data_IF_648930944391
#
_entry.id   IF_648930944391
#
_cell.length_a   1.000
_cell.length_b   1.000
_cell.length_c   1.000
_cell.angle_alpha   90.00
_cell.angle_beta   90.00
_cell.angle_gamma   90.00
#
_symmetry.space_group_name_H-M   'P 1'
#
loop_
_entity.id
_entity.type
_entity.pdbx_description
1 polymer ?
#
# COMPACT_ATOMS: atom_id res chain seq x y z
N UNK A 1 -34.12 40.66 -27.46
CA UNK A 1 -33.57 38.62 -27.33
C UNK A 1 -32.15 38.80 -27.23
N UNK A 2 -31.78 38.31 -26.09
CA UNK A 2 -30.41 38.15 -25.56
C UNK A 2 -30.07 37.03 -25.44
N UNK A 3 -29.24 36.66 -27.22
CA UNK A 3 -28.45 35.37 -27.15
C UNK A 3 -27.23 35.07 -25.65
N UNK A 4 -28.01 34.24 -25.06
CA UNK A 4 -26.98 33.51 -23.72
C UNK A 4 -26.30 32.85 -24.54
N UNK A 5 -24.92 33.74 -24.11
CA UNK A 5 -23.25 32.88 -24.66
C UNK A 5 -23.65 31.83 -23.59
N UNK A 6 -23.86 30.61 -24.37
CA UNK A 6 -23.62 29.50 -23.77
C UNK A 6 -21.77 29.31 -23.87
N UNK A 7 -21.21 29.36 -22.64
CA UNK A 7 -20.15 29.16 -22.04
C UNK A 7 -19.40 27.93 -22.79
N UNK A 8 -18.16 28.05 -23.59
CA UNK A 8 -17.39 26.85 -24.40
C UNK A 8 -17.21 26.34 -22.65
N UNK A 9 -18.03 25.13 -22.51
CA UNK A 9 -17.47 24.22 -22.14
C UNK A 9 -17.01 22.89 -22.74
N UNK A 10 -15.82 23.51 -22.07
CA UNK A 10 -14.60 22.06 -22.89
C UNK A 10 -15.14 20.92 -22.99
N UNK A 11 -16.05 19.81 -24.03
CA UNK A 11 -16.63 19.07 -24.11
C UNK A 11 -15.58 18.33 -24.06
N UNK A 12 -15.06 17.69 -22.66
CA UNK A 12 -14.40 16.35 -22.93
C UNK A 12 -14.22 15.20 -23.56
N UNK A 13 -14.07 14.61 -24.87
CA UNK A 13 -14.71 13.65 -25.45
C UNK A 13 -14.32 12.54 -24.98
N UNK A 14 -14.80 11.57 -23.55
CA UNK A 14 -14.77 10.57 -23.14
C UNK A 14 -13.85 9.20 -24.58
N UNK A 15 -14.73 9.36 -25.33
CA UNK A 15 -14.15 8.25 -26.45
C UNK A 15 -12.78 8.81 -27.42
N UNK A 16 -12.68 9.98 -27.53
CA UNK A 16 -11.25 10.46 -28.18
C UNK A 16 -10.23 9.78 -27.02
N UNK A 17 -10.19 10.07 -25.70
CA UNK A 17 -9.40 9.97 -24.41
C UNK A 17 -9.54 8.49 -24.62
N UNK A 18 -10.21 7.65 -24.74
CA UNK A 18 -10.19 6.37 -24.69
C UNK A 18 -9.07 5.50 -25.75
N UNK A 19 -9.37 5.87 -26.66
CA UNK A 19 -8.83 5.48 -28.31
C UNK A 19 -7.33 6.15 -27.52
N UNK A 20 -7.39 7.04 -27.51
CA UNK A 20 -5.86 7.77 -27.01
C UNK A 20 -5.18 6.69 -26.04
N UNK A 21 -5.77 6.27 -25.12
CA UNK A 21 -5.21 5.17 -24.16
C UNK A 21 -4.78 3.86 -25.01
N UNK A 22 -6.03 3.56 -25.47
CA UNK A 22 -5.71 2.34 -26.29
C UNK A 22 -4.86 2.18 -27.79
N UNK A 23 -4.82 3.55 -27.91
CA UNK A 23 -3.23 3.51 -29.31
C UNK A 23 -1.97 3.97 -28.38
N UNK A 24 -2.10 4.41 -27.07
CA UNK A 24 -0.52 4.07 -26.39
C UNK A 24 -0.39 3.16 -25.38
N UNK A 25 -1.49 2.27 -25.10
CA UNK A 25 -1.42 0.90 -23.86
C UNK A 25 0.11 0.51 -23.92
N UNK A 26 0.96 0.49 -24.78
CA UNK A 26 2.79 0.22 -24.72
C UNK A 26 2.95 0.85 -23.74
N UNK A 27 2.80 2.10 -23.94
CA UNK A 27 3.56 3.51 -23.06
C UNK A 27 2.93 3.56 -21.75
N UNK A 28 1.90 2.72 -21.22
CA UNK A 28 1.10 2.72 -20.23
C UNK A 28 1.56 1.18 -19.67
N UNK A 29 1.79 0.41 -20.50
CA UNK A 29 2.28 -1.32 -20.05
C UNK A 29 3.79 -1.07 -19.40
N UNK A 30 4.54 -0.22 -20.35
CA UNK A 30 6.40 0.59 -19.65
C UNK A 30 6.20 0.79 -18.68
N UNK A 31 5.27 1.79 -18.69
CA UNK A 31 5.31 2.49 -17.50
C UNK A 31 4.94 2.02 -15.93
N UNK A 32 4.11 1.16 -16.09
CA UNK A 32 3.49 0.57 -15.11
C UNK A 32 4.50 -0.93 -14.68
N UNK A 33 5.23 -1.45 -15.71
CA UNK A 33 6.39 -1.82 -15.67
C UNK A 33 7.89 -1.40 -14.42
N UNK A 34 8.33 -0.29 -15.28
CA UNK A 34 9.11 0.29 -14.99
C UNK A 34 8.87 0.79 -13.73
N UNK A 35 7.58 1.47 -12.92
CA UNK A 35 6.75 1.93 -11.42
C UNK A 35 7.24 0.69 -10.99
N UNK A 36 6.75 -0.41 -11.16
CA UNK A 36 7.17 -1.53 -10.22
C UNK A 36 8.30 -2.20 -10.21
N UNK A 37 9.54 -1.87 -11.45
CA UNK A 37 10.49 -2.69 -11.12
C UNK A 37 11.27 -1.08 -10.35
N UNK A 38 11.13 -0.18 -10.37
CA UNK A 38 11.29 1.22 -9.34
C UNK A 38 11.28 0.90 -7.85
N UNK A 39 10.09 0.74 -7.54
CA UNK A 39 9.86 0.53 -6.25
C UNK A 39 10.14 -0.81 -5.57
N UNK A 40 10.15 -1.47 -6.57
CA UNK A 40 10.35 -2.82 -5.99
C UNK A 40 12.18 -2.70 -5.95
N UNK A 41 13.02 -2.75 -6.69
CA UNK A 41 14.04 -2.15 -6.68
C UNK A 41 14.50 -1.26 -5.08
N UNK A 42 13.89 0.13 -4.99
CA UNK A 42 13.76 0.34 -3.91
C UNK A 42 13.64 0.13 -2.40
N UNK A 43 12.66 -0.72 -2.38
CA UNK A 43 12.30 -1.23 -1.26
C UNK A 43 13.05 -2.61 -0.97
N UNK A 44 13.47 -3.19 -1.47
CA UNK A 44 14.67 -4.15 -1.42
C UNK A 44 16.63 -3.48 -1.19
N UNK A 45 16.69 -2.33 -1.77
CA UNK A 45 18.19 -2.00 -1.83
C UNK A 45 18.23 -0.89 -0.47
N UNK A 46 17.20 0.07 -0.81
CA UNK A 46 17.53 1.07 0.63
C UNK A 46 16.42 1.29 1.83
N UNK A 47 15.59 0.03 1.97
CA UNK A 47 14.75 0.05 3.12
C UNK A 47 15.23 -0.92 3.72
N UNK A 48 15.64 -1.12 4.84
CA UNK A 48 16.32 -1.93 5.95
C UNK A 48 15.17 -3.16 6.27
N UNK A 49 15.12 -4.45 6.45
CA UNK A 49 14.04 -5.27 6.73
C UNK A 49 14.11 -5.56 8.67
N UNK A 50 12.57 -5.44 8.78
CA UNK A 50 12.54 -5.08 10.25
C UNK A 50 11.89 -6.92 10.03
N UNK A 51 12.00 -7.45 11.52
CA UNK A 51 11.56 -8.47 12.42
C UNK A 51 10.95 -8.03 12.95
N UNK A 52 9.97 -9.25 13.33
CA UNK A 52 8.86 -9.19 14.41
C UNK A 52 8.59 -10.34 15.26
N UNK A 53 9.10 -10.13 16.73
CA UNK A 53 8.54 -10.96 17.52
C UNK A 53 7.34 -10.75 18.36
N UNK A 54 6.62 -11.66 18.97
CA UNK A 54 5.52 -11.81 19.48
C UNK A 54 5.74 -12.43 21.01
N UNK A 55 5.30 -11.64 21.99
CA UNK A 55 4.66 -12.73 23.17
C UNK A 55 3.72 -12.85 23.44
N UNK A 56 3.15 -13.38 24.16
CA UNK A 56 1.10 -13.00 25.15
C UNK A 56 1.35 -12.74 26.42
N UNK A 57 0.37 -12.45 27.33
CA UNK A 57 0.66 -12.35 28.57
C UNK A 57 -0.93 -12.15 28.60
N UNK A 58 -1.28 -13.22 29.51
CA UNK A 58 -2.44 -13.12 30.48
C UNK A 58 -2.86 -12.31 31.86
N UNK A 59 -3.60 -11.27 31.55
CA UNK A 59 -4.38 -10.60 32.41
C UNK A 59 -4.97 -11.22 33.59
N UNK A 60 -4.77 -11.76 34.89
CA UNK A 60 -5.46 -11.86 35.69
C UNK A 60 -5.93 -11.17 36.55
N UNK A 61 -7.38 -11.74 37.00
CA UNK A 61 -8.48 -10.65 38.05
C UNK A 61 -8.02 -11.58 39.71
N UNK A 62 -8.01 -10.81 40.11
CA UNK A 62 -7.66 -10.94 42.10
C UNK A 62 -9.18 -11.89 42.18
N UNK A 63 -9.90 -11.75 41.59
CA UNK A 63 -10.95 -13.31 41.81
C UNK A 63 -11.16 -14.56 41.21
N UNK A 64 -10.80 -15.42 41.64
CA UNK A 64 -10.14 -17.18 41.07
C UNK A 64 -11.42 -17.64 40.82
N UNK A 65 -13.17 -17.30 40.92
CA UNK A 65 -14.07 -18.09 40.93
C UNK A 65 -14.80 -16.83 39.70
N UNK A 66 -14.91 -17.35 38.59
CA UNK A 66 -15.23 -16.65 37.18
C UNK A 66 -16.73 -17.46 37.49
N UNK A 67 -17.65 -16.21 37.90
CA UNK A 67 -18.99 -16.88 37.58
C UNK A 67 -19.87 -15.78 37.16
N UNK A 68 -19.85 -14.73 36.31
CA UNK A 68 -20.72 -13.70 35.96
C UNK A 68 -20.06 -13.18 34.91
N UNK A 69 -20.67 -12.90 33.99
CA UNK A 69 -20.30 -12.07 32.41
C UNK A 69 -19.80 -10.87 33.04
N UNK A 70 -19.73 -10.38 33.81
CA UNK A 70 -19.54 -9.13 34.82
C UNK A 70 -18.33 -9.10 34.63
N UNK A 71 -17.82 -10.06 35.16
CA UNK A 71 -16.22 -10.72 34.99
C UNK A 71 -15.91 -10.23 34.45
N UNK A 72 -15.94 -11.39 32.98
CA UNK A 72 -15.59 -10.64 31.56
C UNK A 72 -15.01 -9.52 30.77
N UNK A 73 -15.91 -8.98 31.33
CA UNK A 73 -16.00 -7.48 31.14
C UNK A 73 -15.13 -6.63 31.28
N UNK A 74 -14.83 -7.07 32.96
CA UNK A 74 -14.03 -6.14 34.09
C UNK A 74 -12.63 -6.79 32.94
N UNK A 75 -12.51 -8.06 33.17
CA UNK A 75 -10.86 -8.30 32.76
C UNK A 75 -10.69 -8.16 31.35
N UNK A 76 -11.58 -7.64 30.21
CA UNK A 76 -11.43 -7.17 28.67
C UNK A 76 -11.24 -5.47 29.27
N UNK A 77 -11.58 -5.03 30.34
CA UNK A 77 -11.21 -3.33 30.64
C UNK A 77 -10.14 -3.16 31.02
N UNK A 78 -9.71 -4.60 32.13
CA UNK A 78 -8.20 -4.49 32.72
C UNK A 78 -7.28 -4.47 31.55
N UNK A 79 -7.54 -5.34 30.60
CA UNK A 79 -6.61 -5.86 29.44
C UNK A 79 -6.01 -4.15 28.33
N UNK A 80 -7.68 -3.76 28.33
CA UNK A 80 -6.99 -2.11 27.57
C UNK A 80 -6.31 -1.25 28.43
N UNK A 81 -6.39 -1.08 29.71
CA UNK A 81 -5.64 -0.05 30.67
C UNK A 81 -4.30 -0.68 30.72
N UNK A 82 -3.91 -2.05 30.92
CA UNK A 82 -2.78 -2.93 31.34
C UNK A 82 -1.85 -2.50 29.33
N UNK A 83 -2.52 -2.26 28.46
CA UNK A 83 -2.04 -1.73 27.21
C UNK A 83 -1.71 -0.67 27.03
N UNK A 84 -1.93 0.03 27.92
CA UNK A 84 -1.28 1.48 28.06
C UNK A 84 -0.14 1.78 28.64
N UNK A 85 -0.44 0.89 30.05
CA UNK A 85 0.82 0.90 31.22
C UNK A 85 2.18 0.21 30.10
N UNK A 86 1.73 -1.00 29.45
CA UNK A 86 2.60 -1.56 28.59
C UNK A 86 3.23 -0.69 27.96
N UNK A 87 3.08 0.19 27.47
CA UNK A 87 3.71 1.05 25.89
C UNK A 87 3.94 2.38 27.15
N UNK A 88 4.01 2.64 28.51
CA UNK A 88 4.13 4.11 29.33
C UNK A 88 5.64 4.06 28.95
N UNK A 89 6.13 5.03 29.72
CA UNK A 89 7.65 6.15 29.56
C UNK A 89 8.48 4.86 30.50
N UNK A 90 8.14 4.40 31.83
CA UNK A 90 8.80 4.15 32.90
C UNK A 90 8.91 2.71 32.57
N UNK A 91 8.15 1.87 31.79
CA UNK A 91 8.34 0.44 31.38
C UNK A 91 9.18 0.24 30.66
N UNK A 92 9.18 1.30 29.73
CA UNK A 92 9.98 1.34 28.10
C UNK A 92 11.18 1.76 28.47
N UNK A 93 11.07 2.98 28.83
CA UNK A 93 12.89 3.20 29.80
C UNK A 93 13.55 1.97 30.88
N UNK A 94 13.17 1.81 31.66
CA UNK A 94 13.34 0.11 32.29
C UNK A 94 13.42 -0.92 31.48
N UNK A 95 13.14 -1.53 30.35
CA UNK A 95 13.87 -2.35 29.19
C UNK A 95 14.63 -1.81 28.51
N UNK A 96 15.21 -0.03 28.46
CA UNK A 96 15.76 0.36 27.24
C UNK A 96 17.25 -0.43 28.34
N UNK A 97 17.11 0.12 29.49
CA UNK A 97 18.04 0.37 30.61
C UNK A 97 18.53 -1.00 30.98
N UNK A 98 17.81 -2.04 31.17
CA UNK A 98 17.80 -3.82 31.38
C UNK A 98 19.10 -4.53 29.89
N UNK A 99 18.61 -4.19 29.01
CA UNK A 99 19.19 -4.49 27.51
C UNK A 99 20.00 -3.58 27.02
N UNK A 100 20.70 -2.53 27.61
CA UNK A 100 21.69 -1.86 27.43
C UNK A 100 21.28 -0.72 25.76
N UNK A 101 20.32 -0.67 25.57
CA UNK A 101 20.01 -0.61 24.31
C UNK A 101 20.28 0.80 23.57
N UNK A 102 20.43 0.94 22.36
CA UNK A 102 21.64 2.31 22.00
C UNK A 102 20.24 2.38 21.04
N UNK A 103 19.20 3.16 21.50
CA UNK A 103 17.82 4.08 21.38
C UNK A 103 17.10 4.52 22.08
N UNK A 104 16.21 5.12 21.37
CA UNK A 104 15.91 6.45 23.01
C UNK A 104 14.29 5.77 23.16
N UNK A 105 13.46 6.51 23.95
CA UNK A 105 12.08 5.72 23.90
C UNK A 105 11.39 5.98 22.93
N UNK A 106 11.27 6.73 22.15
CA UNK A 106 10.31 7.37 21.32
C UNK A 106 10.39 6.20 20.20
N UNK A 107 11.69 5.87 19.83
CA UNK A 107 12.12 4.77 18.89
C UNK A 107 11.84 3.80 19.00
N UNK A 108 11.84 2.83 19.90
CA UNK A 108 11.45 1.78 20.84
C UNK A 108 10.04 1.41 20.77
N UNK A 109 9.47 2.74 21.07
CA UNK A 109 7.71 3.23 21.75
C UNK A 109 6.96 2.47 20.04
N UNK A 110 7.63 3.21 19.10
CA UNK A 110 7.56 3.16 17.39
C UNK A 110 7.44 1.82 17.38
N UNK A 111 8.22 1.04 17.35
CA UNK A 111 8.51 -0.56 17.14
C UNK A 111 7.71 -1.35 17.79
N UNK A 112 6.79 -0.96 18.77
CA UNK A 112 6.08 -1.92 19.75
C UNK A 112 4.97 -1.72 19.24
N UNK A 113 4.25 -2.67 18.89
CA UNK A 113 2.77 -2.70 19.07
C UNK A 113 1.82 -3.91 20.31
N UNK A 114 1.17 -3.29 20.70
CA UNK A 114 0.60 -3.84 21.59
C UNK A 114 -1.27 -4.44 21.37
N UNK A 115 -1.84 -5.32 21.02
CA UNK A 115 -3.22 -5.60 20.70
C UNK A 115 -3.89 -6.41 21.83
N UNK A 116 -4.82 -6.46 22.56
CA UNK A 116 -5.86 -7.07 23.15
C UNK A 116 -6.33 -7.73 21.91
N UNK A 117 -6.17 -8.99 21.98
CA UNK A 117 -7.65 -10.08 21.32
C UNK A 117 -8.77 -10.05 21.67
N UNK A 118 -9.65 -10.10 20.57
CA UNK A 118 -10.92 -9.25 20.66
C UNK A 118 -11.46 -10.18 22.22
N UNK A 119 -12.43 -9.78 22.56
CA UNK A 119 -13.21 -10.51 24.05
C UNK A 119 -12.66 -11.50 24.52
N UNK A 120 -10.96 -11.15 24.82
CA UNK A 120 -10.47 -11.65 25.75
C UNK A 120 -9.36 -10.86 26.63
N UNK A 121 -8.86 -12.24 27.52
CA UNK A 121 -7.93 -10.73 28.71
C UNK A 121 -6.52 -11.32 28.06
N UNK A 122 -6.24 -11.62 27.08
CA UNK A 122 -4.89 -11.68 26.54
C UNK A 122 -4.53 -10.75 25.66
N UNK A 123 -3.24 -9.85 26.18
CA UNK A 123 -2.34 -8.79 25.27
C UNK A 123 -1.50 -9.73 24.73
N UNK A 124 -1.59 -9.78 23.42
CA UNK A 124 -0.29 -9.72 22.45
C UNK A 124 0.72 -8.46 22.18
N UNK A 125 2.15 -8.32 22.22
CA UNK A 125 3.15 -7.63 22.61
C UNK A 125 3.77 -8.36 21.52
N UNK A 126 3.84 -7.34 20.43
CA UNK A 126 5.03 -7.53 19.40
C UNK A 126 5.66 -6.41 18.98
N UNK A 127 6.79 -6.46 18.85
CA UNK A 127 8.38 -5.87 18.83
C UNK A 127 8.82 -6.05 17.46
N UNK A 128 9.14 -5.13 16.93
CA UNK A 128 10.05 -5.06 14.97
C UNK A 128 11.33 -4.69 15.31
N UNK A 129 12.32 -5.43 15.43
CA UNK A 129 13.85 -4.90 15.20
C UNK A 129 14.24 -5.60 13.99
N UNK A 130 15.48 -4.60 13.64
CA UNK A 130 15.88 -5.04 12.54
C UNK A 130 16.84 -6.65 12.58
N UNK A 131 17.30 -6.81 13.73
CA UNK A 131 17.66 -7.88 14.37
C UNK A 131 16.44 -8.94 15.07
N UNK A 132 16.65 -10.11 13.97
CA UNK A 132 15.66 -10.95 14.86
C UNK A 132 16.00 -11.43 16.07
N UNK A 133 16.94 -11.70 16.63
CA UNK A 133 17.41 -12.18 18.03
C UNK A 133 17.07 -11.22 18.95
N UNK A 134 17.22 -9.87 18.98
CA UNK A 134 17.05 -8.31 19.42
C UNK A 134 15.25 -8.63 19.48
N UNK A 135 14.53 -8.66 18.57
CA UNK A 135 13.60 -8.39 18.10
C UNK A 135 12.39 -9.55 19.85
N UNK A 136 13.06 -10.74 19.49
CA UNK A 136 12.41 -11.53 20.55
C UNK A 136 12.84 -11.56 21.71
N UNK A 137 14.86 -10.75 21.99
CA UNK A 137 15.03 -9.97 23.41
C UNK A 137 14.34 -9.18 24.19
N UNK A 138 13.72 -8.14 22.80
CA UNK A 138 13.58 -6.95 23.70
C UNK A 138 11.76 -7.32 24.08
N UNK A 139 11.19 -8.46 23.38
CA UNK A 139 9.48 -8.86 23.75
C UNK A 139 9.47 -9.11 24.77
N UNK A 140 9.98 -9.93 25.33
CA UNK A 140 10.55 -11.07 26.71
C UNK A 140 10.77 -10.68 27.81
N UNK A 141 11.52 -9.64 27.63
CA UNK A 141 11.99 -8.22 29.06
C UNK A 141 10.99 -7.61 28.74
N UNK A 142 10.68 -6.78 27.65
CA UNK A 142 9.07 -5.69 27.77
C UNK A 142 7.78 -6.76 28.78
N UNK A 143 7.80 -7.78 28.64
CA UNK A 143 6.57 -8.83 28.70
C UNK A 143 6.72 -9.14 30.63
N UNK A 144 8.17 -9.24 30.54
CA UNK A 144 8.44 -9.57 32.39
C UNK A 144 8.80 -7.99 32.82
N UNK A 145 9.26 -6.84 32.83
CA UNK A 145 9.12 -5.49 33.23
C UNK A 145 8.11 -5.12 33.78
N UNK A 146 6.78 -5.30 32.14
CA UNK A 146 5.38 -4.54 32.15
C UNK A 146 4.52 -5.77 33.32
N UNK A 147 4.86 -6.84 33.50
CA UNK A 147 4.64 -7.66 34.29
C UNK A 147 4.72 -7.11 35.93
N UNK A 148 5.49 -6.92 36.37
CA UNK A 148 6.57 -6.72 37.27
C UNK A 148 5.71 -5.20 37.44
N UNK A 149 5.91 -4.34 36.90
CA UNK A 149 5.31 -3.35 36.58
C UNK A 149 4.02 -3.17 37.20
N UNK A 150 3.09 -3.41 36.25
CA UNK A 150 1.76 -3.78 36.85
C UNK A 150 1.72 -4.39 38.05
N UNK A 151 2.10 -5.09 38.31
CA UNK A 151 2.04 -5.72 39.88
C UNK A 151 2.42 -4.87 40.82
N UNK A 152 3.18 -4.26 41.01
CA UNK A 152 4.17 -2.96 42.19
C UNK A 152 2.43 -1.77 41.75
N UNK A 153 2.80 -1.15 40.80
CA UNK A 153 1.73 -0.03 40.72
C UNK A 153 0.57 0.18 41.17
N UNK A 154 -0.28 -1.43 40.82
CA UNK A 154 -1.61 -1.36 40.62
C UNK A 154 -2.19 -2.27 42.42
N UNK A 155 -1.15 -3.22 43.06
CA UNK A 155 -1.32 -3.63 43.71
C UNK A 155 -1.73 -4.96 43.78
N UNK A 156 -1.96 -5.45 42.14
CA UNK A 156 -2.86 -6.71 41.96
C UNK A 156 -1.77 -7.79 41.42
N UNK A 157 -2.25 -8.65 41.43
CA UNK A 157 -1.71 -10.23 40.95
C UNK A 157 -1.22 -9.59 39.53
N UNK A 158 0.65 -9.86 38.97
CA UNK A 158 0.83 -9.84 38.26
C UNK A 158 0.58 -10.54 36.81
N UNK A 159 0.45 -10.03 35.49
CA UNK A 159 -0.17 -10.80 34.56
C UNK A 159 1.00 -11.72 34.33
N UNK A 160 0.34 -12.66 33.40
CA UNK A 160 1.37 -13.75 33.48
C UNK A 160 2.11 -14.25 31.91
N UNK A 161 3.43 -14.29 31.53
CA UNK A 161 3.51 -14.52 30.50
C UNK A 161 2.81 -16.09 30.34
N UNK A 162 2.14 -16.60 29.02
CA UNK A 162 1.75 -17.55 28.41
C UNK A 162 2.12 -17.80 27.09
N UNK A 163 3.22 -17.16 26.19
CA UNK A 163 3.73 -17.48 24.91
C UNK A 163 4.65 -16.60 24.95
N UNK A 164 5.89 -17.09 25.19
CA UNK A 164 7.34 -16.36 24.91
C UNK A 164 7.49 -15.82 23.51
N UNK A 165 8.48 -14.67 23.32
CA UNK A 165 8.58 -14.31 21.96
C UNK A 165 9.62 -15.61 21.02
N UNK A 166 9.33 -15.52 19.67
CA UNK A 166 9.80 -16.63 18.29
C UNK A 166 11.22 -15.47 17.97
N UNK A 167 12.28 -15.91 17.73
CA UNK A 167 13.12 -15.43 16.63
C UNK A 167 12.46 -15.63 15.28
N UNK A 168 12.07 -14.67 14.33
CA UNK A 168 11.39 -14.74 13.41
C UNK A 168 12.33 -15.14 12.37
N UNK A 169 11.95 -16.36 11.25
CA UNK A 169 12.78 -16.33 10.27
C UNK A 169 12.65 -15.51 8.89
N UNK A 170 11.68 -14.52 8.90
CA UNK A 170 11.41 -14.22 7.66
C UNK A 170 11.51 -12.77 7.79
N UNK A 171 11.89 -11.56 7.57
CA UNK A 171 11.37 -10.10 7.76
C UNK A 171 9.79 -10.07 7.28
N UNK A 172 9.13 -9.06 8.29
CA UNK A 172 7.36 -8.74 8.50
C UNK A 172 7.59 -7.71 7.69
N UNK A 173 8.68 -6.43 7.28
CA UNK A 173 8.25 -5.51 6.69
C UNK A 173 9.52 -5.07 5.81
N UNK A 174 9.84 -4.50 5.13
CA UNK A 174 8.61 -3.91 4.29
C UNK A 174 7.81 -5.17 3.09
N UNK A 175 6.95 -5.18 3.30
CA UNK A 175 6.27 -5.98 2.11
C UNK A 175 6.63 -5.67 0.73
N UNK A 176 7.55 -6.23 0.12
CA UNK A 176 8.05 -5.73 -1.47
C UNK A 176 6.88 -6.17 -2.45
N UNK A 177 5.86 -7.00 -2.13
CA UNK A 177 4.83 -7.31 -3.22
C UNK A 177 3.57 -5.68 -3.19
N UNK A 178 3.22 -5.59 -2.24
CA UNK A 178 2.69 -4.42 -1.56
C UNK A 178 2.96 -3.28 -2.91
N UNK A 179 4.35 -3.00 -1.83
CA UNK A 179 4.95 -1.65 -2.32
C UNK A 179 5.37 -1.70 -3.71
N UNK A 180 5.89 -2.84 -4.40
CA UNK A 180 5.76 -3.25 -5.78
C UNK A 180 4.57 -3.02 -6.75
N UNK A 181 3.66 -3.43 -6.09
CA UNK A 181 1.88 -3.01 -6.77
C UNK A 181 1.63 -1.90 -6.74
N UNK A 182 2.22 -0.87 -5.76
CA UNK A 182 1.72 0.11 -5.40
C UNK A 182 2.67 1.44 -6.42
N UNK A 183 3.69 0.40 -6.48
CA UNK A 183 4.49 1.44 -7.60
C UNK A 183 4.13 1.43 -8.91
N UNK A 184 4.00 0.19 -9.54
CA UNK A 184 3.22 -0.30 -10.60
C UNK A 184 1.77 0.79 -11.05
N UNK A 185 0.79 0.84 -10.11
CA UNK A 185 -0.48 1.45 -10.23
C UNK A 185 -0.28 2.75 -9.88
N UNK A 186 1.04 3.64 -9.45
CA UNK A 186 1.49 5.21 -9.34
C UNK A 186 2.11 5.59 -10.92
N UNK A 187 3.10 4.48 -11.59
CA UNK A 187 3.56 4.30 -12.67
C UNK A 187 2.87 4.73 -13.98
N UNK A 188 1.37 3.44 -13.85
CA UNK A 188 0.23 3.30 -14.90
C UNK A 188 -0.46 4.55 -14.38
N UNK A 189 -1.21 5.32 -13.49
CA UNK A 189 -1.88 6.73 -12.79
C UNK A 189 -1.21 7.73 -13.83
N UNK A 190 0.55 8.05 -13.53
CA UNK A 190 1.05 8.92 -14.12
C UNK A 190 1.26 8.56 -15.89
N UNK A 191 1.33 8.21 -16.09
CA UNK A 191 1.50 7.41 -17.66
C UNK A 191 -0.19 8.05 -17.97
N UNK A 192 -0.83 7.20 -17.95
CA UNK A 192 -2.56 7.78 -18.18
C UNK A 192 -2.54 9.19 -18.22
N UNK A 193 -2.65 9.86 -16.72
CA UNK A 193 -2.61 11.29 -16.77
C UNK A 193 -1.81 12.66 -17.91
N UNK A 194 -0.74 12.07 -18.35
CA UNK A 194 0.19 12.38 -19.04
C UNK A 194 -0.23 12.13 -20.79
N UNK A 195 -0.70 10.81 -21.13
CA UNK A 195 -1.86 10.87 -22.28
C UNK A 195 -2.82 11.63 -22.35
N UNK A 196 -3.65 11.66 -21.30
CA UNK A 196 -4.80 12.33 -21.09
C UNK A 196 -4.40 14.22 -21.60
N UNK A 197 -3.64 14.52 -20.75
CA UNK A 197 -3.78 16.07 -20.76
C UNK A 197 -2.86 16.19 -22.12
N UNK A 198 -1.91 15.31 -22.70
CA UNK A 198 -1.73 15.57 -23.97
C UNK A 198 -2.53 15.52 -24.76
N UNK A 199 -3.88 15.05 -24.69
CA UNK A 199 -4.78 14.60 -25.46
C UNK A 199 -6.02 15.87 -25.73
N UNK A 200 -6.02 16.17 -24.54
CA UNK A 200 -6.74 17.32 -24.52
C UNK A 200 -5.87 18.38 -24.71
N UNK A 201 -4.93 18.75 -24.76
CA UNK A 201 -3.63 19.88 -25.23
C UNK A 201 -3.74 20.12 -26.71
N UNK A 202 -4.19 18.52 -27.63
CA UNK A 202 -3.63 19.04 -29.03
C UNK A 202 -5.03 19.20 -29.77
N UNK A 203 -4.91 20.25 -29.86
CA UNK A 203 -6.00 20.92 -30.19
C UNK A 203 -5.72 21.04 -32.22
N UNK A 204 -5.27 19.50 -32.36
CA UNK A 204 -5.10 19.76 -33.62
C UNK A 204 -6.37 19.10 -34.32
N UNK A 205 -7.06 19.35 -35.51
CA UNK A 205 -7.90 19.22 -36.32
C UNK A 205 -7.55 17.86 -37.22
N UNK A 206 -8.16 16.73 -37.32
CA UNK A 206 -7.38 15.79 -37.60
C UNK A 206 -8.62 14.47 -38.40
N UNK A 207 -9.78 15.17 -38.57
CA UNK A 207 -10.74 14.39 -39.03
C UNK A 207 -11.94 15.32 -39.54
N UNK A 208 -12.63 14.78 -40.53
CA UNK A 208 -13.79 15.75 -41.32
C UNK A 208 -14.51 16.49 -40.32
N UNK A 209 -15.23 15.33 -39.11
CA UNK A 209 -15.72 16.09 -38.45
C UNK A 209 -15.41 16.66 -37.38
N UNK A 210 -14.02 17.03 -37.20
CA UNK A 210 -13.47 18.14 -36.43
C UNK A 210 -13.50 19.37 -37.20
N UNK A 211 -13.57 19.42 -38.75
CA UNK A 211 -13.71 20.58 -39.29
C UNK A 211 -14.77 21.35 -39.24
N UNK A 212 -16.21 20.02 -39.32
CA UNK A 212 -17.36 20.72 -39.28
C UNK A 212 -18.13 21.49 -37.69
N UNK A 213 -17.09 20.36 -36.25
CA UNK A 213 -17.53 21.13 -35.04
C UNK A 213 -17.31 22.52 -34.97
N UNK A 214 -15.38 23.23 -35.55
CA UNK A 214 -14.80 23.59 -35.24
C UNK A 214 -14.92 25.21 -35.82
N UNK A 215 -15.42 25.08 -36.75
CA UNK A 215 -15.69 25.88 -38.35
C UNK A 215 -16.77 25.94 -38.85
N UNK A 216 -17.66 25.22 -38.19
CA UNK A 216 -19.37 25.40 -38.96
C UNK A 216 -19.14 25.28 -39.98
N UNK A 217 -17.83 24.89 -40.72
CA UNK A 217 -18.38 24.42 -42.57
C UNK A 217 -18.27 23.32 -42.63
N UNK A 218 -19.23 22.70 -43.46
CA UNK A 218 -19.43 21.14 -44.17
C UNK A 218 -18.35 21.30 -45.01
N UNK A 219 -17.36 19.98 -44.98
CA UNK A 219 -16.80 19.26 -45.74
C UNK A 219 -17.13 19.05 -47.15
N UNK A 220 -16.70 19.31 -48.10
CA UNK A 220 -16.97 19.29 -49.74
C UNK A 220 -16.28 18.27 -49.89
N UNK A 221 -15.13 18.01 -49.66
CA UNK A 221 -14.03 16.67 -50.21
C UNK A 221 -12.80 16.46 -49.26
N UNK A 222 -12.80 14.96 -48.47
CA UNK A 222 -11.34 14.86 -48.27
C UNK A 222 -10.45 14.27 -49.31
N UNK A 223 -9.31 14.87 -49.42
CA UNK A 223 -8.44 13.93 -50.28
C UNK A 223 -7.48 13.13 -49.18
N UNK A 224 -7.69 12.21 -49.48
CA UNK A 224 -6.28 10.89 -48.79
C UNK A 224 -4.70 11.39 -49.29
N UNK A 225 -4.24 11.61 -47.89
CA UNK A 225 -2.79 11.40 -48.04
C UNK A 225 -1.88 10.26 -48.75
N UNK A 226 -0.94 10.84 -50.20
CA UNK A 226 -0.28 9.69 -50.89
C UNK A 226 0.33 8.30 -49.89
N UNK A 227 0.54 8.85 -49.12
CA UNK A 227 1.09 7.67 -48.10
C UNK A 227 0.32 6.52 -47.59
N UNK A 228 -0.78 7.20 -47.22
CA UNK A 228 -2.00 6.24 -46.94
C UNK A 228 -2.79 5.10 -48.19
N UNK A 229 -2.22 5.73 -49.36
CA UNK A 229 -2.27 4.81 -50.45
C UNK A 229 -1.24 3.46 -50.47
N UNK A 230 0.05 3.93 -50.57
CA UNK A 230 1.20 3.37 -50.45
C UNK A 230 1.20 2.28 -49.59
N UNK A 231 0.49 2.75 -48.07
CA UNK A 231 0.73 1.70 -46.60
C UNK A 231 -0.38 0.11 -47.18
N UNK A 232 -1.84 0.83 -47.43
CA UNK A 232 -2.81 0.05 -48.22
C UNK A 232 -2.78 -0.80 -48.90
N UNK A 233 -2.00 -0.45 -49.87
CA UNK A 233 -1.27 -1.77 -51.04
C UNK A 233 -0.20 -2.71 -50.73
N UNK A 234 0.64 -2.30 -49.88
CA UNK A 234 1.82 -2.58 -49.48
C UNK A 234 1.09 -4.50 -48.80
N UNK A 235 0.03 -3.81 -47.81
CA UNK A 235 -0.65 -5.07 -46.91
C UNK A 235 -1.21 -6.14 -47.54
N UNK A 236 -1.86 -5.84 -48.81
CA UNK A 236 -2.55 -6.23 -49.47
C UNK A 236 -1.60 -7.47 -50.09
N UNK A 237 -0.93 -7.20 -50.79
CA UNK A 237 0.20 -7.98 -51.58
C UNK A 237 1.20 -8.92 -50.65
N UNK A 238 1.23 -8.64 -49.37
CA UNK A 238 2.02 -9.23 -48.46
C UNK A 238 0.52 -10.30 -47.85
N UNK A 239 -0.95 -10.32 -48.09
CA UNK A 239 -1.48 -11.27 -47.30
C UNK A 239 -1.65 -12.19 -48.48
N UNK A 240 -1.99 -11.51 -49.90
CA UNK A 240 -1.90 -12.42 -51.12
C UNK A 240 -0.64 -13.67 -50.94
N UNK A 241 0.81 -12.66 -50.98
CA UNK A 241 1.84 -13.72 -51.13
C UNK A 241 1.88 -15.05 -49.98
N UNK A 242 1.55 -14.53 -48.69
CA UNK A 242 1.56 -15.31 -47.39
C UNK A 242 0.33 -16.80 -47.86
N UNK A 243 -1.17 -16.27 -48.43
CA UNK A 243 -1.73 -17.22 -48.92
C UNK A 243 -1.49 -18.28 -49.93
N UNK A 244 -0.53 -17.34 -50.99
CA UNK A 244 -0.20 -18.66 -51.91
C UNK A 244 1.24 -19.55 -51.83
N UNK A 245 1.76 -19.13 -50.60
CA UNK A 245 3.18 -19.83 -49.91
C UNK A 245 2.21 -21.03 -48.88
N UNK A 246 0.93 -21.01 -48.62
CA UNK A 246 0.48 -21.97 -48.14
C UNK A 246 -0.67 -23.06 -48.58
N UNK A 247 -0.52 -23.00 -49.60
CA UNK A 247 -1.55 -23.47 -50.55
C UNK A 247 -0.24 -24.30 -51.39
N UNK A 248 0.94 -24.48 -51.15
CA UNK A 248 1.85 -25.40 -51.96
C UNK A 248 2.23 -26.18 -50.77
#
# INVERSE_FOLDING_TARGET
>A
MEKVHDEDAMQIDLMEVFFALKKRILIIAAAFLAGAALAGAYTQLLVTPMYSSTAKILVLSKETTLTSLADLQLGTQLASDYSVLLTSRPVLQETIDNLDLHMGYGTLRSNISVVNLSDTRILEITVADPDPEMAKTIVDELADVSSDYIGQQMEVVPPKVIEEGVVPSAPTSPNVMRNTALGALAGLVIAAGIIVIRTIMNDAIRSEDDVEKYLGIPTLAAVPDRKDYISGRSSKQRKKKKRRKRRK
#
